data_IF_558045840429
#
_entry.id   IF_558045840429
#
_cell.length_a   1.000
_cell.length_b   1.000
_cell.length_c   1.000
_cell.angle_alpha   90.00
_cell.angle_beta   90.00
_cell.angle_gamma   90.00
#
_symmetry.space_group_name_H-M   'P 1'
#
loop_
_entity.id
_entity.type
_entity.pdbx_description
1 polymer ?
#
# COMPACT_ATOMS: atom_id res chain seq x y z
N UNK A 1 -17.12 22.35 5.49
CA UNK A 1 -15.50 22.43 4.87
C UNK A 1 -15.44 20.87 5.14
N UNK A 2 -14.64 21.13 4.58
CA UNK A 2 -13.88 19.10 4.22
C UNK A 2 -13.07 18.87 5.64
N UNK A 3 -13.14 17.77 5.97
CA UNK A 3 -11.82 17.17 7.21
C UNK A 3 -10.21 17.46 6.36
N UNK A 4 -9.33 17.69 7.50
CA UNK A 4 -7.67 17.81 6.99
C UNK A 4 -7.34 16.83 6.60
N UNK A 5 -6.83 16.17 4.71
CA UNK A 5 -6.57 14.86 4.98
C UNK A 5 -5.10 15.39 5.46
N UNK A 6 -4.61 13.67 6.35
CA UNK A 6 -3.51 13.82 6.52
C UNK A 6 -2.03 13.01 5.46
N UNK A 7 -1.23 13.68 4.98
CA UNK A 7 -0.27 13.40 3.65
C UNK A 7 0.77 13.13 4.43
N UNK A 8 1.52 12.02 3.61
CA UNK A 8 2.50 11.50 3.25
C UNK A 8 3.42 12.40 2.54
N UNK A 9 4.39 13.07 2.71
CA UNK A 9 5.28 14.28 1.63
C UNK A 9 5.88 12.86 0.43
N UNK A 10 6.45 13.85 -0.14
CA UNK A 10 6.78 12.88 -1.86
C UNK A 10 7.92 12.38 -1.03
N UNK A 11 8.71 11.35 -1.46
CA UNK A 11 9.96 11.16 -1.15
C UNK A 11 11.21 12.05 -1.96
N UNK A 12 12.28 11.44 -0.66
CA UNK A 12 12.85 12.72 -1.59
C UNK A 12 13.74 12.48 -2.96
N UNK A 13 14.39 11.34 -3.18
CA UNK A 13 14.59 10.75 -4.39
C UNK A 13 13.90 11.13 -5.51
N UNK A 14 12.06 11.30 -5.37
CA UNK A 14 11.26 11.78 -6.38
C UNK A 14 11.12 13.10 -6.57
N UNK A 15 11.51 13.58 -5.41
CA UNK A 15 11.79 15.14 -5.60
C UNK A 15 12.51 15.73 -6.40
N UNK A 16 13.86 14.73 -6.75
CA UNK A 16 15.32 15.03 -6.95
C UNK A 16 15.01 14.91 -8.74
N UNK A 17 14.36 13.50 -8.95
CA UNK A 17 14.51 12.86 -10.01
C UNK A 17 13.34 12.61 -11.09
N UNK A 18 11.97 13.50 -9.95
CA UNK A 18 10.62 12.79 -10.85
C UNK A 18 10.30 11.89 -10.57
N UNK A 19 8.86 11.12 -10.98
CA UNK A 19 8.35 10.34 -10.69
C UNK A 19 6.79 10.69 -10.90
N UNK A 20 6.29 9.29 -11.23
CA UNK A 20 4.68 9.44 -11.08
C UNK A 20 4.23 8.55 -9.54
N UNK A 21 3.39 9.46 -9.36
CA UNK A 21 2.24 8.30 -8.47
C UNK A 21 1.47 7.35 -8.82
N UNK A 22 1.22 5.82 -8.36
CA UNK A 22 0.93 5.41 -8.84
C UNK A 22 -0.57 5.11 -8.02
N UNK A 23 -0.08 4.84 -6.72
CA UNK A 23 -1.38 4.28 -6.08
C UNK A 23 -1.28 5.00 -4.86
N UNK A 24 -2.07 5.47 -4.06
CA UNK A 24 -2.13 5.91 -2.56
C UNK A 24 -3.33 5.72 -1.88
N UNK A 25 -2.96 5.44 -1.00
CA UNK A 25 -4.27 4.97 0.29
C UNK A 25 -4.05 5.74 1.53
N UNK A 26 -5.66 5.64 2.25
CA UNK A 26 -6.00 6.36 3.48
C UNK A 26 -6.65 5.53 4.13
N UNK A 27 -6.58 5.78 5.48
CA UNK A 27 -7.72 5.38 6.57
C UNK A 27 -8.50 5.99 6.52
N UNK A 28 -9.94 5.87 6.16
CA UNK A 28 -10.72 6.91 6.58
C UNK A 28 -12.30 5.74 7.02
N UNK A 29 -13.05 6.26 7.86
CA UNK A 29 -13.99 5.72 8.29
C UNK A 29 -13.75 4.37 8.60
N UNK A 30 -12.79 3.84 9.29
CA UNK A 30 -12.73 2.46 9.55
C UNK A 30 -11.81 1.55 8.83
N UNK A 31 -12.35 2.08 7.41
CA UNK A 31 -12.10 1.47 6.07
C UNK A 31 -10.60 1.49 5.21
N UNK A 32 -10.16 1.08 4.18
CA UNK A 32 -9.44 2.09 2.86
C UNK A 32 -9.81 2.31 2.03
N UNK A 33 -9.55 3.85 1.95
CA UNK A 33 -9.39 4.63 0.79
C UNK A 33 -8.96 4.54 -0.30
N UNK A 34 -8.67 3.89 -1.60
CA UNK A 34 -7.52 3.71 -2.40
C UNK A 34 -7.69 4.41 -3.74
N UNK A 35 -6.87 5.34 -4.14
CA UNK A 35 -6.84 5.63 -5.31
C UNK A 35 -5.52 4.68 -6.41
N UNK A 36 -6.08 5.39 -7.56
CA UNK A 36 -4.63 4.27 -8.48
C UNK A 36 -4.91 4.34 -9.79
N UNK A 37 -3.72 4.93 -10.85
CA UNK A 37 -3.59 4.59 -12.15
C UNK A 37 -2.97 3.82 -12.65
N UNK A 38 -3.08 3.52 -13.74
CA UNK A 38 -2.86 2.45 -14.21
C UNK A 38 -1.46 2.51 -14.64
N UNK A 39 -0.49 2.70 -14.09
CA UNK A 39 1.14 3.27 -13.69
C UNK A 39 2.33 2.01 -14.41
N UNK A 40 1.87 0.76 -14.62
CA UNK A 40 2.47 -0.32 -14.99
C UNK A 40 1.80 -1.21 -16.12
N UNK A 41 2.84 -1.74 -17.29
CA UNK A 41 1.64 -2.30 -18.07
C UNK A 41 1.43 -3.57 -17.64
N UNK A 42 2.57 -4.44 -17.56
CA UNK A 42 2.20 -6.01 -17.23
C UNK A 42 1.85 -6.35 -15.56
N UNK A 43 0.48 -6.68 -15.49
CA UNK A 43 0.20 -7.34 -14.22
C UNK A 43 1.37 -7.44 -12.99
N UNK A 44 2.49 -8.56 -13.30
CA UNK A 44 3.26 -8.83 -12.55
C UNK A 44 4.41 -7.78 -12.10
N UNK A 45 4.33 -6.71 -12.16
CA UNK A 45 4.92 -5.35 -11.64
C UNK A 45 3.94 -4.95 -10.58
N UNK A 46 2.97 -5.10 -10.53
CA UNK A 46 2.10 -4.88 -9.24
C UNK A 46 2.24 -5.53 -7.84
N UNK A 47 2.69 -6.98 -8.65
CA UNK A 47 3.31 -7.89 -7.91
C UNK A 47 4.18 -7.82 -6.70
N UNK A 48 5.57 -7.16 -7.24
CA UNK A 48 6.44 -6.12 -7.12
C UNK A 48 6.27 -5.26 -6.04
N UNK A 49 5.82 -3.99 -6.23
CA UNK A 49 5.28 -3.07 -5.43
C UNK A 49 4.61 -3.73 -4.36
N UNK A 50 3.73 -4.86 -4.09
CA UNK A 50 2.78 -5.34 -3.05
C UNK A 50 4.43 -5.62 -2.46
N UNK A 51 4.88 -6.61 -2.63
CA UNK A 51 6.63 -7.08 -2.04
C UNK A 51 7.01 -6.03 -1.46
N UNK A 52 7.12 -4.48 -1.70
CA UNK A 52 7.91 -3.73 -1.37
C UNK A 52 7.04 -3.22 -0.22
N UNK A 53 5.77 -3.05 -0.59
CA UNK A 53 5.11 -2.60 0.83
C UNK A 53 4.86 -3.37 2.10
N UNK A 54 4.92 -4.72 1.60
CA UNK A 54 4.89 -5.49 2.86
C UNK A 54 6.77 -5.16 3.48
N UNK A 55 7.99 -5.92 2.54
CA UNK A 55 9.11 -4.94 3.58
C UNK A 55 9.04 -3.93 4.19
N UNK A 56 8.70 -2.73 3.88
CA UNK A 56 8.63 -1.06 4.36
C UNK A 56 8.06 -1.65 6.18
N UNK A 57 6.45 -2.67 5.66
CA UNK A 57 5.93 -2.58 7.18
C UNK A 57 6.06 -3.50 7.75
N UNK A 58 7.48 -3.96 7.29
CA UNK A 58 7.97 -4.97 8.24
C UNK A 58 9.17 -4.40 9.11
N UNK A 59 10.13 -3.51 8.03
CA UNK A 59 11.09 -2.91 8.69
C UNK A 59 10.53 -2.00 9.89
N UNK A 60 9.44 -1.24 9.12
CA UNK A 60 8.63 -0.67 10.76
C UNK A 60 8.14 -1.17 12.08
N UNK A 61 8.22 -2.41 11.82
CA UNK A 61 7.54 -3.11 12.92
C UNK A 61 8.56 -3.40 13.75
N UNK A 62 9.90 -3.86 13.07
CA UNK A 62 11.36 -4.34 13.85
C UNK A 62 11.45 -2.57 14.27
N UNK A 63 11.84 -1.70 13.75
CA UNK A 63 12.34 -0.36 13.79
C UNK A 63 11.64 -0.06 15.35
N UNK A 64 9.98 -0.39 15.36
CA UNK A 64 8.98 0.33 16.70
C UNK A 64 9.14 -0.63 17.76
N UNK A 65 8.98 -1.69 17.45
CA UNK A 65 8.35 -2.68 18.43
C UNK A 65 9.55 -3.95 18.44
N UNK A 66 10.62 -4.06 17.82
CA UNK A 66 11.18 -5.20 17.69
C UNK A 66 10.95 -6.86 17.28
N UNK A 67 9.61 -6.61 16.53
CA UNK A 67 9.32 -7.83 16.19
C UNK A 67 10.56 -8.10 14.62
N UNK A 68 10.48 -9.16 14.63
CA UNK A 68 11.12 -10.23 13.49
C UNK A 68 10.49 -9.37 12.43
N UNK A 69 11.45 -8.98 11.41
CA UNK A 69 10.73 -8.68 9.75
C UNK A 69 10.16 -10.09 9.64
N UNK A 70 10.78 -11.19 9.54
CA UNK A 70 10.35 -12.41 8.61
C UNK A 70 9.10 -12.40 9.44
N UNK A 71 9.02 -12.55 10.73
CA UNK A 71 7.86 -12.86 11.61
C UNK A 71 6.76 -11.81 11.07
N UNK A 72 6.93 -10.42 10.83
CA UNK A 72 5.68 -9.74 10.40
C UNK A 72 4.88 -10.02 8.97
N UNK A 73 6.32 -10.44 7.65
CA UNK A 73 6.03 -10.55 6.65
C UNK A 73 5.33 -11.99 6.73
N UNK A 74 5.42 -12.89 7.24
CA UNK A 74 4.90 -14.19 7.31
C UNK A 74 3.73 -13.86 8.04
N UNK A 75 3.20 -13.18 8.81
CA UNK A 75 2.07 -12.72 9.28
C UNK A 75 1.16 -12.35 8.10
N UNK A 76 1.73 -11.07 7.08
CA UNK A 76 0.74 -9.88 6.30
C UNK A 76 0.81 -11.37 5.40
N UNK A 77 1.37 -12.25 4.54
CA UNK A 77 1.53 -12.94 3.43
C UNK A 77 0.28 -13.80 3.38
N UNK A 78 0.43 -14.70 5.26
CA UNK A 78 -0.80 -15.28 5.58
C UNK A 78 -2.46 -14.67 5.80
N UNK A 79 -2.16 -13.11 6.18
CA UNK A 79 -3.67 -12.95 5.82
C UNK A 79 -3.76 -12.59 4.47
N UNK A 80 -2.97 -12.18 3.74
CA UNK A 80 -3.10 -11.71 2.51
C UNK A 80 -3.21 -12.63 1.56
N UNK A 81 -3.57 -13.84 1.75
CA UNK A 81 -3.51 -15.31 1.28
C UNK A 81 -5.24 -15.63 1.64
N UNK A 82 -5.14 -15.99 3.00
CA UNK A 82 -6.55 -16.42 2.98
C UNK A 82 -7.64 -15.47 2.90
N UNK A 83 -7.38 -13.82 2.43
CA UNK A 83 -8.70 -13.05 2.06
C UNK A 83 -8.50 -13.12 0.65
N UNK A 84 -7.42 -13.45 -0.22
CA UNK A 84 -7.67 -14.01 -1.87
C UNK A 84 -8.38 -15.34 -1.82
N UNK A 85 -7.94 -16.24 -0.70
CA UNK A 85 -9.16 -17.39 -1.03
C UNK A 85 -10.33 -17.35 -0.22
N UNK A 86 -10.74 -17.04 0.27
CA UNK A 86 -12.30 -16.49 1.04
C UNK A 86 -12.36 -15.08 1.16
N UNK A 87 -12.81 -14.35 0.32
CA UNK A 87 -12.79 -12.73 0.15
C UNK A 87 -14.05 -12.31 1.14
N UNK A 88 -13.35 -11.64 2.58
CA UNK A 88 -14.50 -11.25 3.39
C UNK A 88 -15.05 -10.02 3.26
N UNK A 89 -13.76 -8.76 2.28
CA UNK A 89 -14.74 -7.36 1.73
C UNK A 89 -14.28 -7.18 0.21
N UNK A 90 -15.07 -7.27 -1.07
CA UNK A 90 -13.98 -7.05 -2.32
C UNK A 90 -13.83 -5.50 -2.33
N UNK A 91 -13.62 -4.78 -1.30
CA UNK A 91 -13.56 -3.18 -1.88
C UNK A 91 -14.17 -2.45 -2.88
N UNK A 92 -14.39 -0.98 -2.86
CA UNK A 92 -14.40 -0.26 -3.84
C UNK A 92 -13.43 0.55 -4.33
N UNK A 93 -12.99 0.56 -5.71
CA UNK A 93 -11.91 1.21 -6.58
C UNK A 93 -12.80 2.05 -7.50
N UNK A 94 -12.28 3.40 -7.04
CA UNK A 94 -13.00 4.57 -8.23
C UNK A 94 -11.70 4.62 -9.37
N UNK A 95 -11.33 4.06 -10.55
CA UNK A 95 -10.13 4.10 -11.24
C UNK A 95 -10.76 5.89 -12.10
N UNK A 96 -9.47 6.94 -11.60
CA UNK A 96 -9.68 8.21 -12.30
C UNK A 96 -9.53 7.88 -13.23
N UNK A 97 -10.48 8.34 -14.50
CA UNK A 97 -9.93 8.11 -15.83
C UNK A 97 -9.75 9.51 -16.09
N UNK A 98 -7.91 9.82 -16.52
CA UNK A 98 -7.69 10.55 -17.40
C UNK A 98 -8.50 10.99 -18.50
#
# INVERSE_FOLDING_TARGET
>A
MSKPVDELPVPADVQIEGGSEVLRAFISDGGLSVSLIRGFDEPDTWGLLLVDVIRHVSRAFNAEDGVSEAEVEARIVRMMMAELENPTDLGTTSTQNN
#
